data_IF_887691414303
#
_entry.id   IF_887691414303
#
_cell.length_a   1.000
_cell.length_b   1.000
_cell.length_c   1.000
_cell.angle_alpha   90.00
_cell.angle_beta   90.00
_cell.angle_gamma   90.00
#
_symmetry.space_group_name_H-M   'P 1'
#
loop_
_entity.id
_entity.type
_entity.pdbx_description
1 polymer ?
#
# COMPACT_ATOMS: atom_id res chain seq x y z
N UNK A 1 -16.22 3.10 13.31
CA UNK A 1 -16.27 2.77 11.60
C UNK A 1 -15.24 3.65 11.12
N UNK A 2 -13.59 3.36 10.42
CA UNK A 2 -13.22 4.40 10.24
C UNK A 2 -13.28 5.41 8.70
N UNK A 3 -13.64 6.21 8.28
CA UNK A 3 -14.03 6.84 7.12
C UNK A 3 -13.63 8.19 6.56
N UNK A 4 -13.12 7.60 5.61
CA UNK A 4 -12.56 9.38 4.45
C UNK A 4 -11.16 8.96 4.88
N UNK A 5 -10.42 10.32 5.00
CA UNK A 5 -9.37 10.67 5.27
C UNK A 5 -8.30 9.45 6.44
N UNK A 6 -9.33 9.37 7.09
CA UNK A 6 -8.68 8.75 8.73
C UNK A 6 -8.53 7.17 8.32
N UNK A 7 -9.59 6.70 7.56
CA UNK A 7 -9.22 5.19 6.70
C UNK A 7 -7.90 5.31 6.14
N UNK A 8 -7.56 6.85 5.21
CA UNK A 8 -6.70 6.44 3.99
C UNK A 8 -5.44 6.55 4.88
N UNK A 9 -4.92 7.10 5.93
CA UNK A 9 -3.88 7.53 7.07
C UNK A 9 -4.08 6.42 7.62
N UNK A 10 -4.74 5.00 8.18
CA UNK A 10 -4.51 4.07 8.57
C UNK A 10 -4.10 2.96 7.74
N UNK A 11 -4.66 3.10 6.57
CA UNK A 11 -4.40 2.37 5.38
C UNK A 11 -2.85 2.67 5.00
N UNK A 12 -2.01 3.63 5.09
CA UNK A 12 -0.89 4.13 4.72
C UNK A 12 -0.04 3.57 5.86
N UNK A 13 -0.43 3.78 7.20
CA UNK A 13 0.35 3.48 8.09
C UNK A 13 0.62 1.86 8.00
N UNK A 14 -0.69 0.79 7.94
CA UNK A 14 -0.62 -0.41 7.40
C UNK A 14 0.94 -0.83 6.06
N UNK A 15 0.34 0.17 5.21
CA UNK A 15 1.12 -0.14 4.18
C UNK A 15 2.83 0.01 4.71
N UNK A 16 3.18 1.39 5.42
CA UNK A 16 4.40 1.40 5.83
C UNK A 16 5.06 0.62 7.06
N UNK A 17 4.07 -0.15 7.73
CA UNK A 17 4.76 -0.93 8.68
C UNK A 17 4.62 -2.74 8.08
N UNK A 18 4.27 -2.96 7.26
CA UNK A 18 4.31 -4.22 6.63
C UNK A 18 4.38 -4.25 4.96
N UNK A 19 5.46 -3.78 4.27
CA UNK A 19 5.44 -3.56 3.04
C UNK A 19 6.65 -4.55 3.24
N UNK A 20 6.66 -5.07 1.71
CA UNK A 20 5.75 -4.82 0.87
C UNK A 20 4.30 -5.41 0.89
N UNK A 21 3.04 -4.99 0.67
CA UNK A 21 1.86 -5.32 1.11
C UNK A 21 0.34 -5.31 -0.26
N UNK A 22 -0.40 -6.14 0.16
CA UNK A 22 -1.35 -6.28 -1.02
C UNK A 22 -2.80 -5.85 -0.23
N UNK A 23 -3.52 -5.30 -1.21
CA UNK A 23 -5.23 -4.78 -0.96
C UNK A 23 -5.75 -5.53 0.42
N UNK A 24 -5.80 -7.61 -0.41
CA UNK A 24 -6.50 -8.28 0.43
C UNK A 24 -5.42 -8.42 2.24
N UNK A 25 -4.38 -8.12 2.13
CA UNK A 25 -3.67 -8.08 3.31
C UNK A 25 -4.08 -6.78 4.25
N UNK A 26 -4.21 -5.66 3.48
CA UNK A 26 -4.55 -4.71 4.64
C UNK A 26 -5.52 -4.83 5.18
N UNK A 27 -6.79 -5.84 4.03
CA UNK A 27 -8.35 -5.70 4.67
C UNK A 27 -7.70 -6.75 5.83
N UNK A 28 -7.22 -7.74 5.57
CA UNK A 28 -7.08 -8.67 6.60
C UNK A 28 -6.50 -7.72 8.13
N UNK A 29 -5.84 -6.73 8.00
CA UNK A 29 -4.94 -6.18 9.07
C UNK A 29 -6.06 -5.14 9.39
N UNK A 30 -6.82 -4.82 9.04
CA UNK A 30 -8.09 -4.05 9.27
C UNK A 30 -9.52 -4.90 10.19
N UNK A 31 -9.54 -6.02 10.11
CA UNK A 31 -9.86 -6.96 10.95
C UNK A 31 -11.58 -7.35 9.87
N UNK A 32 -10.90 -6.92 8.63
CA UNK A 32 -12.44 -7.17 7.37
C UNK A 32 -12.49 -8.39 6.93
N UNK A 33 -13.42 -8.90 6.47
CA UNK A 33 -13.66 -9.40 5.60
C UNK A 33 -12.99 -10.17 4.04
N UNK A 34 -11.64 -10.14 3.45
CA UNK A 34 -10.89 -10.13 2.74
C UNK A 34 -11.76 -10.62 1.11
N UNK A 35 -12.25 -11.60 1.40
CA UNK A 35 -13.39 -11.94 0.47
C UNK A 35 -14.23 -11.19 -0.08
N UNK A 36 -15.03 -9.91 0.96
CA UNK A 36 -16.21 -9.24 0.18
C UNK A 36 -15.59 -7.82 -0.36
N UNK A 37 -15.84 -8.05 -1.51
CA UNK A 37 -15.65 -6.89 -3.05
C UNK A 37 -15.76 -5.51 -2.89
N UNK A 38 -16.95 -5.06 -1.55
CA UNK A 38 -16.84 -3.85 -0.88
C UNK A 38 -15.51 -3.54 -0.70
N UNK A 39 -15.09 -4.14 0.27
CA UNK A 39 -13.83 -3.68 0.91
C UNK A 39 -12.54 -3.85 0.03
N UNK A 40 -12.54 -4.79 -1.25
CA UNK A 40 -11.54 -4.81 -2.01
C UNK A 40 -11.83 -3.74 -2.76
N UNK A 41 -12.98 -3.54 -3.27
CA UNK A 41 -12.61 -1.66 -4.04
C UNK A 41 -12.45 -0.54 -2.84
N UNK A 42 -12.61 -0.65 -1.50
CA UNK A 42 -12.78 0.76 -0.86
C UNK A 42 -11.20 0.70 -0.66
N UNK A 43 -10.82 -0.50 -0.28
CA UNK A 43 -8.83 -0.53 0.32
C UNK A 43 -8.35 0.08 -1.23
N UNK A 44 -8.63 -0.36 -2.36
CA UNK A 44 -8.29 -0.30 -3.58
C UNK A 44 -8.42 1.14 -3.92
N UNK A 45 -9.42 1.73 -3.64
CA UNK A 45 -9.43 3.29 -4.12
C UNK A 45 -8.87 4.36 -3.10
N UNK A 46 -8.08 3.58 -1.81
CA UNK A 46 -7.30 4.41 -1.02
C UNK A 46 -5.79 4.24 -1.45
N UNK A 47 -5.48 3.18 -1.88
CA UNK A 47 -4.31 2.80 -2.95
C UNK A 47 -3.83 3.43 -3.81
N UNK A 48 -4.85 3.68 -4.72
CA UNK A 48 -4.93 5.06 -5.90
C UNK A 48 -4.89 6.24 -5.66
N UNK A 49 -5.31 6.61 -4.86
CA UNK A 49 -5.13 7.78 -4.06
C UNK A 49 -4.07 7.96 -3.17
N UNK A 50 -3.50 7.31 -2.64
CA UNK A 50 -2.13 7.33 -1.95
C UNK A 50 -1.21 7.26 -3.04
N UNK A 51 -1.34 6.46 -4.15
CA UNK A 51 -0.38 6.31 -4.96
C UNK A 51 -0.60 8.05 -5.85
N UNK A 52 -1.05 8.60 -6.53
CA UNK A 52 -1.73 9.88 -6.82
C UNK A 52 -1.29 10.92 -6.09
N UNK A 53 -0.83 10.49 -4.80
CA UNK A 53 -0.23 11.76 -4.09
C UNK A 53 1.31 11.35 -3.24
N UNK A 54 1.91 10.33 -4.40
CA UNK A 54 3.20 9.97 -4.56
C UNK A 54 3.90 9.37 -2.82
N UNK A 55 2.50 9.44 -2.53
CA UNK A 55 3.09 8.52 -0.57
C UNK A 55 3.42 7.25 -0.85
N UNK A 56 2.64 6.34 -1.84
CA UNK A 56 3.48 4.90 -2.16
C UNK A 56 3.51 4.64 -3.17
N UNK A 57 4.27 3.84 -3.76
CA UNK A 57 4.37 3.18 -4.69
C UNK A 57 3.39 1.72 -5.02
N UNK A 58 3.30 1.64 -6.32
CA UNK A 58 2.01 0.24 -6.36
C UNK A 58 1.97 -0.09 -7.61
N UNK A 59 2.13 -1.60 -7.86
CA UNK A 59 2.61 -2.25 -9.17
C UNK A 59 2.00 -3.68 -8.99
N UNK A 60 1.68 -3.94 -10.35
CA UNK A 60 0.85 -4.70 -10.64
C UNK A 60 1.90 -6.29 -10.33
N UNK A 61 1.40 -7.49 -9.50
CA UNK A 61 2.55 -8.68 -9.87
C UNK A 61 1.30 -9.79 -9.92
N UNK A 62 1.11 -10.55 -11.26
CA UNK A 62 0.39 -11.29 -11.29
C UNK A 62 -1.33 -10.59 -10.92
N UNK A 63 -1.86 -11.60 -10.27
CA UNK A 63 -3.34 -10.79 -10.10
C UNK A 63 -3.21 -9.78 -8.63
N UNK A 64 -2.05 -9.55 -7.95
CA UNK A 64 -2.29 -8.45 -6.93
C UNK A 64 -1.98 -7.54 -7.11
N UNK A 65 -2.42 -6.10 -6.39
CA UNK A 65 -1.88 -4.92 -6.70
C UNK A 65 -1.40 -5.01 -5.08
N UNK A 66 0.13 -4.79 -5.36
CA UNK A 66 1.58 -4.90 -4.29
C UNK A 66 1.61 -3.03 -4.05
N UNK A 67 1.79 -2.66 -3.39
CA UNK A 67 2.01 -1.50 -2.77
C UNK A 67 3.43 -1.25 -1.71
N UNK A 68 4.15 -0.42 -1.47
CA UNK A 68 5.21 0.05 -0.39
C UNK A 68 5.13 1.34 -0.22
N UNK A 69 5.77 2.28 0.82
CA UNK A 69 6.04 3.21 0.85
C UNK A 69 7.01 3.80 -0.44
N UNK A 70 6.36 5.26 -1.22
CA UNK A 70 7.69 5.73 -1.77
C UNK A 70 9.41 6.03 -1.64
N UNK A 71 9.28 6.19 -0.02
CA UNK A 71 10.61 6.27 0.64
C UNK A 71 11.57 5.66 0.28
N UNK A 72 11.06 4.03 0.35
CA UNK A 72 12.02 2.64 0.06
C UNK A 72 12.38 2.60 -1.10
N UNK A 73 11.95 3.15 -2.49
CA UNK A 73 12.43 3.72 -3.33
C UNK A 73 13.92 4.38 -3.53
N UNK A 74 13.73 5.27 -3.05
CA UNK A 74 14.83 6.53 -2.17
C UNK A 74 15.85 5.47 -1.58
N UNK A 75 15.72 4.95 -1.04
CA UNK A 75 16.66 4.01 0.04
C UNK A 75 17.40 2.82 -1.07
N UNK A 76 16.54 2.40 -2.14
CA UNK A 76 16.93 1.51 -3.03
C UNK A 76 17.93 2.01 -3.97
N UNK A 77 17.36 3.59 -4.11
CA UNK A 77 18.51 3.87 -4.88
C UNK A 77 19.88 4.37 -4.61
N UNK A 78 19.93 4.74 -3.29
CA UNK A 78 21.14 4.57 -2.15
C UNK A 78 21.86 3.61 -1.91
N UNK A 79 21.05 2.36 -1.97
CA UNK A 79 21.96 0.82 -2.25
C UNK A 79 22.72 0.97 -2.99
N UNK A 80 21.96 1.27 -4.46
CA UNK A 80 22.53 0.81 -5.62
C UNK A 80 23.79 1.52 -5.97
N UNK A 81 23.64 2.91 -5.56
CA UNK A 81 24.51 3.98 -5.56
C UNK A 81 26.15 3.51 -5.14
N UNK A 82 25.59 3.12 -3.81
CA UNK A 82 26.67 2.61 -2.36
C UNK A 82 27.18 1.05 -2.74
N UNK A 83 26.48 0.42 -3.84
CA UNK A 83 26.83 -1.14 -3.88
C UNK A 83 27.50 -0.95 -5.59
N UNK A 84 27.74 -0.06 -5.91
CA UNK A 84 28.54 0.38 -7.18
C UNK A 84 27.78 -0.28 -8.71
N UNK A 85 26.49 -0.18 -8.31
CA UNK A 85 25.87 -0.02 -10.12
C UNK A 85 26.16 1.37 -10.48
#
# INVERSE_FOLDING_TARGET
MLRGDELREKIFEIISTKWPTYVRGVIEELGWDRENISNVTKVKYHFDQLAREGRIRVKRIDRALVAWPAEIERLRVVHEFVRGL
#
